data_IF_068191084114
#
_entry.id   IF_068191084114
#
_cell.length_a   1.000
_cell.length_b   1.000
_cell.length_c   1.000
_cell.angle_alpha   90.00
_cell.angle_beta   90.00
_cell.angle_gamma   90.00
#
_symmetry.space_group_name_H-M   'P 1'
#
loop_
_entity.id
_entity.type
_entity.pdbx_description
1 polymer ?
#
# COMPACT_ATOMS: atom_id res chain seq x y z
N UNK A 1 8.80 -31.69 21.03
CA UNK A 1 9.60 -30.88 21.13
C UNK A 1 8.81 -29.32 21.27
N UNK A 2 8.53 -29.32 22.48
CA UNK A 2 7.70 -27.68 22.66
C UNK A 2 8.16 -26.81 23.61
N UNK A 3 8.92 -26.08 23.15
CA UNK A 3 9.70 -25.25 23.92
C UNK A 3 9.72 -23.58 23.75
N UNK A 4 8.88 -22.72 23.30
CA UNK A 4 8.45 -21.60 23.08
C UNK A 4 7.65 -21.04 23.91
N UNK A 5 6.39 -21.56 24.38
CA UNK A 5 5.65 -21.13 25.09
C UNK A 5 5.10 -20.93 26.66
N UNK A 6 6.67 -21.24 26.78
CA UNK A 6 6.84 -21.21 28.67
C UNK A 6 7.42 -19.91 29.78
N UNK A 7 7.50 -18.15 28.45
CA UNK A 7 7.46 -17.61 29.63
C UNK A 7 6.35 -16.25 29.38
N UNK A 8 4.75 -17.28 29.15
CA UNK A 8 3.81 -16.23 29.23
C UNK A 8 3.07 -16.95 30.19
N UNK A 9 3.60 -17.79 31.29
CA UNK A 9 2.87 -18.51 32.05
C UNK A 9 2.95 -18.28 33.50
N UNK A 10 4.07 -16.97 33.69
CA UNK A 10 4.34 -17.21 35.31
C UNK A 10 4.12 -15.80 35.61
N UNK A 11 3.13 -15.39 36.41
CA UNK A 11 2.22 -14.06 36.96
C UNK A 11 2.15 -12.56 36.65
N UNK A 12 0.48 -12.81 36.31
CA UNK A 12 -0.29 -11.46 36.68
C UNK A 12 0.40 -10.73 38.02
N UNK A 13 1.52 -9.43 37.83
CA UNK A 13 0.39 -8.78 38.65
C UNK A 13 0.35 -7.42 38.01
N UNK A 14 -0.94 -7.45 38.68
CA UNK A 14 -1.88 -6.32 38.31
C UNK A 14 -1.76 -4.90 38.80
N UNK A 15 -0.70 -4.36 38.24
CA UNK A 15 -0.91 -2.77 38.52
C UNK A 15 -1.97 -1.85 37.90
N UNK A 16 -3.08 -1.54 38.82
CA UNK A 16 -4.33 -0.40 38.79
C UNK A 16 -3.57 0.92 38.42
N UNK A 17 -3.84 1.37 37.33
CA UNK A 17 -3.58 3.28 37.05
C UNK A 17 -4.85 3.63 36.66
N UNK A 18 -5.65 4.39 37.68
CA UNK A 18 -6.04 5.52 37.62
C UNK A 18 -6.41 6.04 36.04
N UNK A 19 -8.01 6.29 35.82
CA UNK A 19 -8.46 7.04 34.70
C UNK A 19 -8.55 8.43 34.91
N UNK A 20 -7.82 9.39 34.20
CA UNK A 20 -8.02 10.75 33.52
C UNK A 20 -9.25 10.69 32.86
N UNK A 21 -10.38 11.46 32.94
CA UNK A 21 -11.20 11.93 32.03
C UNK A 21 -10.53 12.73 31.49
N UNK A 22 -11.29 13.14 30.15
CA UNK A 22 -10.87 14.20 29.15
C UNK A 22 -11.98 13.94 28.03
N UNK A 23 -12.95 14.88 28.69
CA UNK A 23 -14.05 15.12 27.55
C UNK A 23 -13.56 15.48 26.01
N UNK A 24 -13.97 14.61 25.42
CA UNK A 24 -14.55 15.08 23.87
C UNK A 24 -15.49 14.19 23.08
N UNK A 25 -16.66 15.14 23.68
CA UNK A 25 -18.28 14.15 22.78
C UNK A 25 -17.76 14.61 21.49
N UNK A 26 -17.67 13.49 20.85
CA UNK A 26 -18.16 14.06 19.26
C UNK A 26 -17.68 12.55 18.31
N UNK A 27 -16.79 11.55 19.00
CA UNK A 27 -16.15 10.55 18.32
C UNK A 27 -16.72 9.26 18.71
N UNK A 28 -17.21 8.78 19.42
CA UNK A 28 -17.31 7.74 20.67
C UNK A 28 -18.27 6.77 20.60
N UNK A 29 -18.88 6.46 19.20
CA UNK A 29 -19.52 5.39 18.97
C UNK A 29 -19.29 4.29 17.89
N UNK A 30 -18.76 4.21 16.91
CA UNK A 30 -18.26 3.85 16.02
C UNK A 30 -16.66 3.18 15.88
N UNK A 31 -16.02 4.26 16.82
CA UNK A 31 -14.46 3.65 16.98
C UNK A 31 -14.48 2.91 18.25
N UNK A 32 -15.54 3.26 19.49
CA UNK A 32 -15.18 2.17 20.11
C UNK A 32 -15.30 1.05 20.16
N UNK A 33 -16.34 0.05 19.51
CA UNK A 33 -16.66 -0.99 18.92
C UNK A 33 -15.45 -1.68 18.15
N UNK A 34 -14.80 -1.37 17.55
CA UNK A 34 -13.97 -1.62 16.77
C UNK A 34 -12.55 -1.75 17.72
N UNK A 35 -12.49 -0.87 18.75
CA UNK A 35 -11.22 -0.64 19.68
C UNK A 35 -11.70 -1.49 20.87
N UNK A 36 -12.91 -1.69 21.05
CA UNK A 36 -12.76 -2.75 22.45
C UNK A 36 -12.99 -4.66 21.52
N UNK A 37 -13.35 -4.39 20.40
CA UNK A 37 -12.83 -6.36 19.73
C UNK A 37 -11.74 -6.10 19.59
N UNK A 38 -10.84 -5.02 19.18
CA UNK A 38 -9.41 -5.29 18.25
C UNK A 38 -8.38 -5.35 19.20
N UNK A 39 -8.83 -4.49 20.33
CA UNK A 39 -7.83 -4.57 21.86
C UNK A 39 -6.76 -5.69 22.00
N UNK A 40 -7.41 -6.89 22.21
CA UNK A 40 -6.61 -8.15 22.45
C UNK A 40 -7.36 -9.04 21.95
N UNK A 41 -8.59 -9.31 21.15
CA UNK A 41 -9.23 -10.38 20.74
C UNK A 41 -9.22 -10.14 19.57
N UNK A 42 -9.10 -10.95 18.68
CA UNK A 42 -9.56 -11.20 17.17
C UNK A 42 -10.81 -11.54 16.98
N UNK A 43 -11.50 -10.55 16.55
CA UNK A 43 -13.16 -10.68 16.32
C UNK A 43 -13.61 -12.40 15.89
N UNK A 44 -14.43 -12.65 16.75
CA UNK A 44 -14.92 -14.29 16.23
C UNK A 44 -15.56 -14.03 14.95
N UNK A 45 -15.54 -15.10 13.95
CA UNK A 45 -16.12 -15.44 12.79
C UNK A 45 -17.29 -14.98 12.83
N UNK A 46 -18.42 -15.33 13.79
CA UNK A 46 -19.94 -14.83 13.93
C UNK A 46 -20.10 -13.63 14.52
N UNK A 47 -19.01 -12.58 15.24
CA UNK A 47 -19.25 -11.64 15.53
C UNK A 47 -18.99 -10.99 14.15
N UNK A 48 -18.20 -11.11 13.16
CA UNK A 48 -18.23 -10.44 11.58
C UNK A 48 -19.26 -10.53 11.13
N UNK A 49 -19.66 -11.78 10.81
CA UNK A 49 -21.29 -12.12 10.05
C UNK A 49 -21.83 -10.66 10.35
N UNK A 50 -22.10 -11.15 11.64
CA UNK A 50 -23.04 -9.85 12.03
C UNK A 50 -22.86 -8.32 11.63
N UNK A 51 -21.33 -7.86 12.07
CA UNK A 51 -21.35 -6.21 11.92
C UNK A 51 -21.75 -5.90 10.84
N UNK A 52 -21.99 -4.75 10.60
CA UNK A 52 -21.72 -3.73 9.63
C UNK A 52 -20.56 -4.19 8.60
N UNK A 53 -20.62 -3.80 7.06
CA UNK A 53 -19.73 -3.30 6.56
C UNK A 53 -19.35 -2.43 6.53
N UNK A 54 -19.14 -1.16 7.27
CA UNK A 54 -18.48 0.19 8.13
C UNK A 54 -16.80 -0.60 8.88
N UNK A 55 -18.40 -1.40 9.86
CA UNK A 55 -17.31 -2.45 11.33
C UNK A 55 -16.33 -2.96 10.79
N UNK A 56 -16.34 -3.82 9.28
CA UNK A 56 -15.54 -4.44 8.95
C UNK A 56 -14.31 -3.98 8.13
N UNK A 57 -14.83 -2.93 7.38
CA UNK A 57 -14.05 -2.20 6.81
C UNK A 57 -12.86 -1.19 7.79
N UNK A 58 -13.53 -1.22 8.68
CA UNK A 58 -12.71 -0.39 9.71
C UNK A 58 -11.47 -1.29 10.43
N UNK A 59 -11.80 -2.72 10.49
CA UNK A 59 -11.42 -3.50 11.21
C UNK A 59 -10.18 -4.36 10.39
N UNK A 60 -10.40 -4.07 8.89
CA UNK A 60 -9.90 -4.07 7.81
C UNK A 60 -8.54 -3.21 7.94
N UNK A 61 -8.99 -1.71 8.01
CA UNK A 61 -8.21 -0.79 7.59
C UNK A 61 -6.72 -0.58 9.09
N UNK A 62 -7.72 -1.28 10.28
CA UNK A 62 -6.76 -0.99 11.83
C UNK A 62 -5.94 -1.79 11.70
N UNK A 63 -6.37 -3.49 11.19
CA UNK A 63 -5.11 -4.39 11.10
C UNK A 63 -3.74 -4.26 10.13
N UNK A 64 -4.43 -3.48 8.70
CA UNK A 64 -3.35 -2.58 8.05
C UNK A 64 -2.91 -1.17 8.32
N UNK A 65 -2.68 -0.88 9.40
CA UNK A 65 -2.27 0.63 10.15
C UNK A 65 -2.72 1.72 8.87
N UNK A 66 -3.67 1.66 8.25
CA UNK A 66 -4.61 2.62 7.64
C UNK A 66 -5.58 3.46 7.73
N UNK A 67 -5.70 4.46 7.48
CA UNK A 67 -6.87 5.26 7.47
C UNK A 67 -7.96 4.61 6.91
N UNK A 68 -9.41 4.38 6.95
CA UNK A 68 -10.46 3.99 6.19
C UNK A 68 -11.27 5.24 5.05
N UNK A 69 -10.15 6.59 5.18
CA UNK A 69 -10.52 7.64 4.51
C UNK A 69 -10.04 7.43 2.77
N UNK A 70 -8.63 7.24 2.72
CA UNK A 70 -7.90 6.79 1.97
C UNK A 70 -8.41 5.73 0.71
N UNK A 71 -9.90 5.05 1.10
CA UNK A 71 -10.20 4.10 0.25
C UNK A 71 -11.52 5.03 -0.44
N UNK A 72 -11.60 6.41 -0.08
CA UNK A 72 -12.62 6.81 -0.81
C UNK A 72 -12.12 7.58 -2.31
N UNK A 73 -11.14 7.49 -2.42
CA UNK A 73 -10.29 8.37 -3.52
C UNK A 73 -10.33 7.50 -4.22
N UNK A 74 -10.19 5.68 -4.30
CA UNK A 74 -10.18 4.38 -5.28
C UNK A 74 -11.69 3.70 -5.51
N UNK A 75 -11.55 3.75 -6.46
CA UNK A 75 -12.76 2.85 -6.80
C UNK A 75 -12.55 1.31 -6.33
N UNK A 76 -13.39 0.50 -5.81
CA UNK A 76 -13.75 -0.40 -5.24
C UNK A 76 -12.71 -1.85 -5.50
N UNK A 77 -12.49 -2.26 -6.58
CA UNK A 77 -11.11 -3.18 -7.45
C UNK A 77 -9.78 -2.30 -6.91
N UNK A 78 -9.74 -1.75 -6.60
CA UNK A 78 -8.56 -1.07 -6.15
C UNK A 78 -8.32 -0.92 -4.52
N UNK A 79 -9.16 -0.98 -4.08
CA UNK A 79 -8.81 -0.46 -2.33
C UNK A 79 -8.44 -1.69 -1.57
N UNK A 80 -8.11 -2.95 -1.98
CA UNK A 80 -6.89 -3.43 -1.04
C UNK A 80 -5.93 -3.22 -2.08
N UNK A 81 -5.57 -3.45 -3.31
CA UNK A 81 -4.67 -2.71 -3.74
C UNK A 81 -3.68 -2.22 -3.10
N UNK A 82 -4.39 -0.79 -2.78
CA UNK A 82 -4.07 0.41 -2.38
C UNK A 82 -3.86 0.05 -0.47
N UNK A 83 -4.48 -0.52 0.53
CA UNK A 83 -3.93 -0.89 1.43
C UNK A 83 -2.98 -1.81 1.64
N UNK A 84 -2.63 -2.71 1.04
CA UNK A 84 -1.71 -3.52 0.62
C UNK A 84 -0.07 -3.11 -0.03
N UNK A 85 -0.10 -1.95 -0.21
CA UNK A 85 0.56 -1.30 -1.08
C UNK A 85 0.96 -0.15 -0.05
N UNK A 86 -0.17 0.52 0.43
CA UNK A 86 0.53 1.30 1.61
C UNK A 86 1.59 0.44 2.93
N UNK A 87 0.71 -0.54 3.55
CA UNK A 87 1.67 -1.70 4.43
C UNK A 87 2.66 -2.11 4.04
N UNK A 88 3.07 -2.58 2.40
CA UNK A 88 4.38 -2.99 2.40
C UNK A 88 4.82 -1.97 2.02
N UNK A 89 4.77 -0.57 1.75
CA UNK A 89 5.69 0.31 1.90
C UNK A 89 6.31 1.05 2.60
N UNK A 90 5.31 0.72 3.83
CA UNK A 90 5.94 1.26 4.98
C UNK A 90 6.79 0.40 6.07
N UNK A 91 6.61 -1.10 5.69
CA UNK A 91 7.25 -2.11 6.34
C UNK A 91 8.78 -2.66 5.75
N UNK A 92 8.26 -2.18 4.51
CA UNK A 92 9.63 -2.94 3.64
C UNK A 92 10.54 -1.60 3.30
N UNK A 93 10.00 -0.70 2.90
CA UNK A 93 10.29 0.79 2.39
C UNK A 93 11.42 0.14 1.28
N UNK A 94 10.93 0.00 0.17
CA UNK A 94 11.20 -0.36 -1.00
C UNK A 94 11.97 1.03 -1.69
N UNK A 95 12.84 1.25 -2.84
CA UNK A 95 13.30 2.29 -3.27
C UNK A 95 12.01 2.62 -4.13
N UNK A 96 12.14 4.38 -4.79
CA UNK A 96 11.14 4.62 -5.63
C UNK A 96 10.89 4.34 -6.95
N UNK A 97 12.16 3.67 -6.94
CA UNK A 97 12.27 3.29 -8.63
C UNK A 97 11.64 2.00 -8.57
N UNK A 98 11.54 1.25 -7.70
CA UNK A 98 10.77 -0.39 -7.91
C UNK A 98 9.44 -0.18 -7.34
N UNK A 99 8.97 1.36 -6.76
CA UNK A 99 7.60 1.30 -6.73
C UNK A 99 6.97 2.09 -7.52
N UNK A 100 7.47 2.42 -8.32
CA UNK A 100 7.29 3.36 -9.41
C UNK A 100 6.89 1.59 -10.62
N UNK A 101 7.98 1.12 -10.97
CA UNK A 101 8.07 0.08 -11.55
C UNK A 101 6.94 -0.95 -11.30
N UNK A 102 6.72 -1.30 -9.95
CA UNK A 102 5.20 -2.34 -9.65
C UNK A 102 4.09 -1.65 -9.97
N UNK A 103 3.88 -0.20 -9.53
CA UNK A 103 2.49 0.47 -10.15
C UNK A 103 2.22 0.37 -11.08
N UNK A 104 3.20 0.47 -12.22
CA UNK A 104 3.39 0.96 -13.91
C UNK A 104 2.67 -0.48 -14.24
N UNK A 105 3.24 -1.72 -13.47
CA UNK A 105 2.66 -3.17 -13.86
C UNK A 105 1.75 -3.29 -13.74
N UNK A 106 0.92 -2.50 -12.16
CA UNK A 106 -0.68 -2.99 -12.39
C UNK A 106 -1.13 -1.96 -13.30
N UNK A 107 -1.20 -1.01 -13.45
CA UNK A 107 -1.74 -0.11 -14.56
C UNK A 107 -1.94 -1.09 -15.95
N UNK A 108 -0.58 -1.25 -16.50
CA UNK A 108 -0.66 -1.91 -17.76
C UNK A 108 -1.68 -3.16 -17.23
N UNK A 109 -0.94 -4.27 -16.24
CA UNK A 109 -1.80 -5.40 -16.33
C UNK A 109 -3.29 -5.19 -16.56
N UNK A 110 -3.67 -3.80 -15.63
CA UNK A 110 -5.12 -3.97 -15.06
C UNK A 110 -5.86 -3.36 -16.18
N UNK A 111 -4.91 -2.98 -17.31
CA UNK A 111 -6.06 -1.64 -18.51
C UNK A 111 -5.91 -2.32 -19.87
N UNK A 112 -4.74 -2.82 -19.89
CA UNK A 112 -4.09 -3.72 -21.43
C UNK A 112 -4.94 -5.13 -21.74
N UNK A 113 -4.57 -5.40 -22.88
CA UNK A 113 -5.71 -6.52 -23.01
C UNK A 113 -4.38 -7.68 -23.46
N UNK A 114 -3.11 -7.35 -23.54
CA UNK A 114 -1.77 -7.81 -23.92
C UNK A 114 -0.59 -7.14 -23.18
N UNK A 115 -0.28 -7.50 -21.68
CA UNK A 115 0.65 -6.57 -21.03
C UNK A 115 1.93 -7.06 -21.40
N UNK A 116 2.09 -8.16 -22.32
CA UNK A 116 3.16 -8.70 -22.56
C UNK A 116 3.93 -8.28 -23.60
N UNK A 117 3.18 -7.36 -24.21
CA UNK A 117 3.69 -6.87 -25.52
C UNK A 117 4.73 -5.77 -25.64
N UNK A 118 4.55 -5.32 -23.91
CA UNK A 118 5.32 -3.78 -23.62
C UNK A 118 7.19 -4.68 -23.16
N UNK A 119 6.63 -5.83 -23.25
CA UNK A 119 8.50 -6.15 -23.22
C UNK A 119 9.30 -6.45 -24.44
N UNK A 120 10.09 -5.68 -24.94
CA UNK A 120 10.78 -5.60 -25.87
C UNK A 120 11.18 -7.48 -25.86
N UNK A 121 11.32 -7.90 -27.61
CA UNK A 121 11.61 -9.18 -27.43
C UNK A 121 13.28 -9.82 -27.20
N UNK A 122 13.95 -8.80 -27.00
CA UNK A 122 15.28 -9.19 -26.89
C UNK A 122 15.53 -8.44 -25.78
N UNK A 123 14.99 -8.50 -24.38
CA UNK A 123 15.45 -8.18 -23.59
C UNK A 123 15.90 -9.08 -22.61
N UNK A 124 16.96 -9.94 -23.05
CA UNK A 124 17.83 -10.87 -21.97
C UNK A 124 17.78 -10.32 -20.38
N UNK A 125 16.67 -10.71 -19.58
CA UNK A 125 17.53 -10.22 -18.38
C UNK A 125 18.00 -11.37 -17.80
N UNK A 126 19.63 -10.63 -17.65
CA UNK A 126 21.23 -11.33 -17.05
C UNK A 126 20.98 -12.16 -15.97
N UNK A 127 20.98 -12.40 -15.29
CA UNK A 127 20.17 -13.51 -14.17
C UNK A 127 21.88 -13.10 -12.93
N UNK A 128 21.47 -12.06 -12.48
CA UNK A 128 22.23 -10.92 -11.44
C UNK A 128 21.72 -11.16 -10.32
N UNK A 129 22.88 -11.00 -9.47
CA UNK A 129 22.25 -11.51 -7.49
C UNK A 129 21.25 -9.83 -7.50
N UNK A 130 21.30 -9.21 -8.03
CA UNK A 130 20.71 -7.72 -7.96
C UNK A 130 19.30 -8.23 -8.33
N UNK A 131 19.03 -9.33 -9.09
CA UNK A 131 17.71 -9.59 -10.30
C UNK A 131 17.01 -10.35 -9.17
N UNK A 132 17.52 -11.26 -8.23
CA UNK A 132 17.25 -11.71 -7.11
C UNK A 132 16.50 -10.27 -6.05
N UNK A 133 17.01 -9.79 -5.94
CA UNK A 133 16.91 -9.23 -4.70
C UNK A 133 15.31 -8.14 -4.60
N UNK A 134 15.45 -7.31 -6.06
CA UNK A 134 14.23 -7.34 -6.75
C UNK A 134 13.17 -7.94 -6.56
N UNK A 135 13.17 -9.02 -7.61
CA UNK A 135 11.66 -10.31 -7.41
C UNK A 135 11.94 -10.45 -5.71
N UNK A 136 12.80 -10.52 -4.81
CA UNK A 136 12.47 -10.45 -3.66
C UNK A 136 11.32 -9.64 -2.77
N UNK A 137 12.02 -8.47 -3.44
CA UNK A 137 10.83 -7.29 -3.47
C UNK A 137 9.74 -7.04 -3.70
N UNK A 138 9.48 -7.57 -4.60
CA UNK A 138 8.03 -7.99 -5.55
C UNK A 138 7.29 -9.12 -4.81
N UNK A 139 8.27 -9.93 -4.46
CA UNK A 139 7.47 -10.68 -3.75
C UNK A 139 6.98 -10.79 -2.57
N UNK A 140 7.47 -10.03 -2.10
CA UNK A 140 7.30 -9.23 -0.41
C UNK A 140 6.04 -8.90 -0.93
N UNK A 141 5.56 -7.71 -1.75
CA UNK A 141 4.35 -6.95 -1.70
C UNK A 141 3.56 -8.57 -2.25
N UNK A 142 4.02 -9.14 -2.87
CA UNK A 142 2.84 -10.51 -3.67
C UNK A 142 1.88 -11.05 -1.80
N UNK A 143 3.30 -11.37 -1.19
CA UNK A 143 2.55 -12.29 -0.23
C UNK A 143 1.73 -10.81 0.97
N UNK A 144 1.88 -9.96 0.52
CA UNK A 144 1.33 -8.97 1.72
C UNK A 144 -0.06 -8.60 1.29
N UNK A 145 -0.54 -8.69 -0.43
CA UNK A 145 -1.72 -8.54 -0.51
C UNK A 145 -2.44 -9.62 -0.36
N UNK A 146 -1.57 -11.28 -0.92
CA UNK A 146 -1.90 -12.51 -0.47
C UNK A 146 -2.55 -12.59 0.85
N UNK A 147 -2.04 -11.73 2.17
CA UNK A 147 -2.25 -12.25 3.31
C UNK A 147 -3.76 -11.30 3.43
N UNK A 148 -3.44 -9.73 3.04
CA UNK A 148 -4.52 -8.80 2.88
C UNK A 148 -5.97 -9.54 2.54
N UNK A 149 -5.80 -10.23 0.86
CA UNK A 149 -6.91 -11.05 0.41
C UNK A 149 -7.61 -11.93 1.83
N UNK A 150 -6.78 -12.85 2.28
CA UNK A 150 -6.81 -13.42 3.07
C UNK A 150 -8.03 -13.07 4.37
N UNK A 151 -7.39 -11.88 4.78
CA UNK A 151 -7.73 -10.99 6.26
C UNK A 151 -9.34 -10.79 5.87
N UNK A 152 -9.86 -10.08 4.30
CA UNK A 152 -10.74 -9.45 3.84
C UNK A 152 -11.81 -10.52 3.89
N UNK A 153 -11.18 -11.90 3.56
CA UNK A 153 -11.75 -12.98 3.47
C UNK A 153 -12.61 -13.28 4.89
N UNK A 154 -12.11 -13.42 5.98
CA UNK A 154 -11.69 -13.68 7.44
C UNK A 154 -12.78 -12.64 8.05
N UNK A 155 -13.10 -11.37 7.27
CA UNK A 155 -13.75 -10.12 7.67
C UNK A 155 -14.81 -10.42 6.56
N UNK A 156 -15.28 -11.29 6.30
CA UNK A 156 -16.64 -11.73 5.39
C UNK A 156 -16.86 -10.74 4.13
N UNK A 157 -15.62 -10.83 3.57
CA UNK A 157 -15.49 -9.71 2.03
C UNK A 157 -15.75 -8.15 1.96
N UNK A 158 -15.65 -7.82 3.12
CA UNK A 158 -16.06 -6.25 3.28
C UNK A 158 -15.55 -5.39 1.92
N UNK A 159 -14.69 -5.45 1.32
CA UNK A 159 -13.86 -5.07 -0.21
C UNK A 159 -13.99 -6.09 -1.41
N UNK A 160 -14.31 -5.69 -2.28
CA UNK A 160 -13.58 -6.44 -3.67
C UNK A 160 -12.26 -6.58 -3.95
N UNK A 161 -12.02 -7.11 -4.42
CA UNK A 161 -10.60 -7.74 -4.66
C UNK A 161 -10.56 -8.07 -5.95
N UNK A 162 -9.06 -8.04 -6.67
CA UNK A 162 -8.75 -8.03 -8.24
C UNK A 162 -7.84 -9.51 -7.81
N UNK A 163 -8.06 -10.71 -8.81
CA UNK A 163 -7.07 -11.59 -8.62
C UNK A 163 -5.28 -11.13 -8.98
N UNK A 164 -4.97 -11.11 -7.99
CA UNK A 164 -3.15 -10.98 -8.36
C UNK A 164 -2.46 -11.55 -10.09
N UNK A 165 -3.42 -12.21 -10.75
CA UNK A 165 -2.95 -12.71 -11.72
C UNK A 165 -3.28 -11.60 -12.94
N UNK A 166 -3.89 -10.69 -12.67
CA UNK A 166 -4.50 -9.50 -13.28
C UNK A 166 -3.37 -8.23 -12.54
N UNK A 167 -3.39 -8.11 -12.09
CA UNK A 167 -2.68 -6.96 -11.33
C UNK A 167 -0.91 -7.30 -11.49
N UNK A 168 -0.45 -8.68 -11.87
CA UNK A 168 1.22 -8.53 -11.75
C UNK A 168 1.40 -9.61 -12.86
N UNK A 169 2.15 -9.16 -13.42
CA UNK A 169 3.54 -9.67 -14.11
C UNK A 169 4.69 -9.93 -13.90
N UNK A 170 5.26 -10.69 -13.33
CA UNK A 170 6.88 -11.04 -13.13
C UNK A 170 7.87 -10.23 -13.73
N UNK A 171 7.40 -10.68 -15.39
CA UNK A 171 8.06 -10.30 -16.40
C UNK A 171 8.13 -8.81 -16.37
N UNK A 172 7.15 -8.25 -16.66
CA UNK A 172 6.63 -6.96 -17.13
C UNK A 172 7.17 -5.92 -15.69
N UNK A 173 7.23 -6.44 -14.26
CA UNK A 173 7.97 -5.54 -13.47
C UNK A 173 9.23 -5.58 -13.54
N UNK A 174 9.99 -7.22 -13.97
CA UNK A 174 11.56 -6.92 -13.59
C UNK A 174 11.80 -6.06 -14.98
N UNK A 175 11.25 -6.18 -16.36
CA UNK A 175 11.39 -5.55 -17.45
C UNK A 175 11.95 -3.62 -16.60
N UNK A 176 10.79 -3.28 -15.90
CA UNK A 176 10.53 -1.85 -15.53
C UNK A 176 11.45 -1.67 -14.41
N UNK A 177 11.61 -2.59 -13.98
CA UNK A 177 12.95 -2.61 -13.19
C UNK A 177 14.16 -2.32 -13.93
N UNK A 178 14.57 -2.67 -14.50
CA UNK A 178 15.68 -2.91 -14.94
C UNK A 178 15.85 -1.77 -15.83
N UNK A 179 14.81 -1.24 -16.04
CA UNK A 179 14.99 0.34 -17.11
C UNK A 179 15.89 1.70 -16.28
N UNK A 180 16.79 2.14 -17.14
CA UNK A 180 17.40 3.54 -16.50
C UNK A 180 16.20 4.54 -16.43
N UNK A 181 15.15 5.02 -16.87
CA UNK A 181 14.37 5.90 -17.12
C UNK A 181 13.01 5.40 -17.11
N UNK A 182 12.66 5.28 -15.81
CA UNK A 182 11.15 4.76 -15.34
C UNK A 182 10.08 6.22 -15.51
N UNK A 183 10.77 7.16 -15.57
CA UNK A 183 9.99 8.21 -15.29
C UNK A 183 9.40 8.61 -17.55
N UNK A 184 10.61 8.73 -18.25
CA UNK A 184 10.42 8.36 -19.58
C UNK A 184 9.64 7.18 -19.58
N UNK A 185 9.26 6.11 -18.99
CA UNK A 185 8.47 4.97 -19.64
C UNK A 185 7.10 5.59 -18.80
N UNK A 186 6.80 5.56 -17.83
CA UNK A 186 5.62 5.76 -17.04
C UNK A 186 5.02 7.06 -17.81
N UNK A 187 5.43 8.11 -18.36
CA UNK A 187 5.21 9.20 -19.16
C UNK A 187 5.12 7.90 -20.48
N UNK A 188 5.51 7.77 -21.15
CA UNK A 188 5.43 7.01 -22.50
C UNK A 188 4.05 5.85 -22.46
N UNK A 189 4.28 5.18 -21.45
CA UNK A 189 2.95 4.32 -21.60
C UNK A 189 2.28 4.71 -21.14
N UNK A 190 1.30 5.94 -20.06
CA UNK A 190 0.13 6.12 -19.97
C UNK A 190 -0.15 7.70 -20.77
N UNK A 191 0.49 8.32 -21.73
CA UNK A 191 0.23 9.13 -22.12
C UNK A 191 -0.96 9.02 -23.24
N UNK A 192 -1.33 8.08 -23.42
CA UNK A 192 -2.65 7.70 -23.72
C UNK A 192 -4.02 7.80 -23.55
N UNK A 193 -3.47 7.37 -21.77
CA UNK A 193 -5.14 7.60 -21.37
C UNK A 193 -4.78 8.00 -19.83
N UNK A 194 -5.65 9.60 -19.70
CA UNK A 194 -5.77 10.09 -18.38
C UNK A 194 -6.14 9.35 -17.34
N UNK A 195 -7.17 8.57 -17.17
CA UNK A 195 -7.43 7.19 -16.23
C UNK A 195 -6.04 6.77 -15.77
N UNK A 196 -5.10 6.39 -16.56
CA UNK A 196 -4.04 5.26 -16.32
C UNK A 196 -2.88 6.32 -15.28
N UNK A 197 -2.86 7.56 -16.31
CA UNK A 197 -1.69 8.36 -15.23
C UNK A 197 -2.45 8.82 -14.06
N UNK A 198 -3.61 9.16 -14.02
CA UNK A 198 -4.47 9.49 -12.85
C UNK A 198 -4.48 8.09 -11.55
N UNK A 199 -4.68 7.14 -11.69
CA UNK A 199 -3.80 5.86 -11.37
C UNK A 199 -3.06 5.57 -10.60
N UNK A 200 -1.83 5.64 -11.63
CA UNK A 200 -0.79 5.93 -11.27
C UNK A 200 -0.28 6.83 -10.55
N UNK A 201 -0.61 7.92 -10.69
CA UNK A 201 -0.37 9.02 -9.37
C UNK A 201 -1.01 8.94 -7.92
N UNK A 202 -2.23 8.57 -7.88
CA UNK A 202 -3.07 8.39 -7.14
C UNK A 202 -2.30 7.21 -6.08
N UNK A 203 -1.89 5.84 -7.11
CA UNK A 203 -0.86 5.35 -5.91
C UNK A 203 0.52 5.52 -5.62
N UNK A 204 0.98 6.34 -6.63
CA UNK A 204 2.28 6.34 -5.86
C UNK A 204 2.08 7.67 -5.08
N UNK A 205 1.27 8.48 -4.88
CA UNK A 205 0.84 9.38 -3.31
C UNK A 205 0.61 8.61 -2.06
N UNK A 206 -0.35 7.21 -1.94
CA UNK A 206 -0.35 6.75 -1.17
C UNK A 206 0.80 5.98 -0.84
N UNK A 207 2.03 5.18 -1.93
CA UNK A 207 3.01 4.85 -1.37
C UNK A 207 4.08 6.03 -0.43
N UNK A 208 4.03 7.24 -1.09
CA UNK A 208 5.17 8.06 -0.85
C UNK A 208 4.58 8.82 0.70
N UNK A 209 3.47 8.59 0.64
CA UNK A 209 2.73 9.42 2.09
C UNK A 209 3.16 7.71 3.24
N UNK A 210 3.12 6.91 2.46
CA UNK A 210 3.66 5.79 3.39
C UNK A 210 5.24 5.30 3.69
N UNK A 211 6.04 5.77 3.28
CA UNK A 211 7.42 6.19 3.05
C UNK A 211 7.57 6.92 4.01
N UNK A 212 7.00 8.32 4.02
CA UNK A 212 7.06 9.50 5.02
C UNK A 212 6.79 8.74 6.41
N UNK A 213 5.52 8.10 6.95
CA UNK A 213 5.20 7.64 7.82
C UNK A 213 6.08 6.77 8.49
N UNK A 214 6.75 5.50 7.43
CA UNK A 214 8.24 4.41 8.17
C UNK A 214 9.20 5.61 9.07
N UNK A 215 9.40 6.39 8.03
CA UNK A 215 11.02 7.49 8.20
C UNK A 215 10.23 8.29 9.69
N UNK A 216 8.96 8.94 10.28
CA UNK A 216 8.82 9.07 11.58
C UNK A 216 8.93 8.47 12.27
N UNK A 217 8.68 7.34 12.10
CA UNK A 217 8.57 5.75 13.39
C UNK A 217 9.59 5.76 13.25
N UNK A 218 10.62 6.30 13.20
CA UNK A 218 12.01 5.89 13.72
C UNK A 218 13.04 4.95 13.01
N UNK A 219 12.47 4.29 12.15
CA UNK A 219 13.45 3.99 11.12
C UNK A 219 13.96 4.66 10.22
N UNK A 220 15.53 4.69 10.53
CA UNK A 220 16.12 5.57 9.51
C UNK A 220 17.44 4.58 8.74
N UNK A 221 16.50 4.73 7.57
CA UNK A 221 17.38 5.11 6.23
C UNK A 221 17.86 5.65 5.38
N UNK A 222 19.29 6.34 5.00
CA UNK A 222 19.89 7.19 4.54
C UNK A 222 18.75 7.35 3.53
N UNK A 223 18.27 8.33 3.39
CA UNK A 223 17.31 9.24 1.84
C UNK A 223 18.06 10.61 1.53
N UNK A 224 19.44 10.01 1.40
CA UNK A 224 19.94 11.77 0.97
C UNK A 224 20.07 12.44 -0.70
N UNK A 225 19.21 11.36 -1.40
CA UNK A 225 18.41 12.25 -2.53
C UNK A 225 16.87 12.13 -2.42
N UNK A 226 16.05 12.70 -3.41
CA UNK A 226 15.13 12.57 -3.48
C UNK A 226 13.61 13.46 -2.87
N UNK A 227 14.06 14.92 -2.51
CA UNK A 227 13.63 15.88 -2.05
C UNK A 227 13.79 16.84 -3.51
N UNK A 228 13.43 16.53 -4.35
CA UNK A 228 13.22 17.42 -5.96
C UNK A 228 12.44 17.50 -6.72
N UNK A 229 11.06 16.95 -6.11
CA UNK A 229 10.10 17.66 -7.39
C UNK A 229 9.35 19.05 -6.33
N UNK A 230 9.47 20.15 -6.93
CA UNK A 230 9.08 21.70 -6.99
C UNK A 230 10.15 22.64 -6.98
N UNK A 231 10.11 23.22 -8.34
CA UNK A 231 10.48 24.19 -8.56
C UNK A 231 11.46 24.52 -9.57
N UNK A 232 11.13 23.63 -10.93
CA UNK A 232 11.28 24.82 -11.65
C UNK A 232 10.32 25.16 -12.91
N UNK A 233 9.31 26.27 -12.39
CA UNK A 233 9.05 27.26 -12.77
C UNK A 233 10.08 28.33 -12.44
N UNK A 234 10.42 28.27 -13.96
CA UNK A 234 11.37 29.85 -14.31
C UNK A 234 10.38 30.82 -14.48
N UNK A 235 11.39 31.88 -13.42
CA UNK A 235 10.85 33.45 -13.42
C UNK A 235 11.17 33.58 -14.93
N UNK A 236 10.07 33.77 -16.16
CA UNK A 236 9.85 35.40 -16.49
C UNK A 236 8.83 35.30 -17.16
N UNK A 237 7.89 36.22 -16.87
CA UNK A 237 7.07 37.18 -17.43
C UNK A 237 5.41 37.72 -17.00
N UNK A 238 6.12 38.70 -16.06
CA UNK A 238 5.12 39.65 -15.72
C UNK A 238 4.87 39.91 -17.19
N UNK A 239 3.21 40.01 -17.85
CA UNK A 239 2.98 40.81 -18.67
C UNK A 239 1.14 41.37 -18.22
N UNK A 240 1.20 42.18 -17.45
CA UNK A 240 -0.30 42.87 -17.52
C UNK A 240 -1.34 42.67 -18.80
N UNK A 241 -2.38 42.38 -19.03
CA UNK A 241 -3.13 43.27 -19.49
C UNK A 241 -4.69 42.87 -18.79
N UNK A 242 -5.40 43.86 -18.46
CA UNK A 242 -6.88 44.09 -17.96
C UNK A 242 -7.52 44.41 -19.68
N UNK A 243 -8.41 43.60 -19.85
CA UNK A 243 -10.06 43.73 -20.40
C UNK A 243 -10.72 42.45 -20.52
#
# INVERSE_FOLDING_TARGET
MYTILRPLLEDLYVRETVCVDSKDEYSSIACNAANECLKFNLPSITDMEQASISCRIDALCFSLESSSGILNWFEEKWRLVVLSLAFWTKHVVPDIHLIKSLILCFVVCSLDRDPSSHIPHSTGLSSSSRNNDILHIFSMWQCVYYDTMKLNNVLMNPLSFTTPALLFDGKLAMYYASLADIDGTVRSELVSSLQSLALFNSLMFVCTESLKAATKDGVQYDQTVYYKFSSNSSSDDFVFLHI
#
